data_IF_016444557594
#
_entry.id   IF_016444557594
#
_cell.length_a   1.000
_cell.length_b   1.000
_cell.length_c   1.000
_cell.angle_alpha   90.00
_cell.angle_beta   90.00
_cell.angle_gamma   90.00
#
_symmetry.space_group_name_H-M   'P 1'
#
loop_
_entity.id
_entity.type
_entity.pdbx_description
1 polymer ?
#
# COMPACT_ATOMS: atom_id res chain seq x y z
N UNK A 1 -10.40 26.21 -14.55
CA UNK A 1 -9.23 26.66 -14.91
C UNK A 1 -8.34 26.35 -14.13
N UNK A 2 -8.50 26.12 -12.56
CA UNK A 2 -7.86 25.56 -12.15
C UNK A 2 -7.47 23.89 -11.41
N UNK A 3 -8.58 23.32 -12.13
CA UNK A 3 -8.10 21.59 -12.27
C UNK A 3 -6.94 21.46 -13.10
N UNK A 4 -6.90 21.88 -14.29
CA UNK A 4 -6.44 22.14 -15.31
C UNK A 4 -4.76 22.12 -14.92
N UNK A 5 -4.45 23.64 -14.21
CA UNK A 5 -3.17 23.36 -13.68
C UNK A 5 -2.69 22.83 -12.31
N UNK A 6 -3.24 22.18 -11.65
CA UNK A 6 -3.38 21.63 -10.90
C UNK A 6 -3.05 20.33 -11.06
N UNK A 7 -3.81 19.78 -12.62
CA UNK A 7 -3.00 18.47 -13.02
C UNK A 7 -1.75 18.57 -13.34
N UNK A 8 -1.37 19.90 -14.30
CA UNK A 8 0.18 20.03 -14.78
C UNK A 8 1.00 20.25 -14.14
N UNK A 9 0.85 20.82 -12.61
CA UNK A 9 1.86 20.05 -11.55
C UNK A 9 2.15 19.15 -11.29
N UNK A 10 1.17 18.73 -11.24
CA UNK A 10 1.47 17.04 -10.33
C UNK A 10 1.59 16.06 -11.50
N UNK A 11 1.92 16.80 -12.63
CA UNK A 11 2.20 15.57 -13.99
C UNK A 11 3.63 15.92 -14.59
N UNK A 12 4.10 16.89 -14.02
CA UNK A 12 5.11 17.38 -14.76
C UNK A 12 6.37 16.55 -14.48
N UNK A 13 6.87 15.64 -15.03
CA UNK A 13 8.37 15.26 -14.83
C UNK A 13 9.24 15.86 -13.96
N UNK A 14 9.92 15.21 -12.66
CA UNK A 14 10.84 16.31 -12.14
C UNK A 14 10.50 17.77 -11.30
N UNK A 15 9.22 17.79 -11.27
CA UNK A 15 9.10 19.01 -10.11
C UNK A 15 8.76 18.27 -8.95
N UNK A 16 9.59 18.03 -8.26
CA UNK A 16 10.06 17.59 -6.70
C UNK A 16 9.33 18.97 -5.92
N UNK A 17 7.80 19.03 -5.25
CA UNK A 17 8.03 20.29 -4.69
C UNK A 17 7.70 19.63 -3.26
N UNK A 18 7.75 18.64 -2.77
CA UNK A 18 8.05 17.98 -1.51
C UNK A 18 8.54 17.17 -1.20
N UNK A 19 9.50 16.62 -1.60
CA UNK A 19 10.75 15.67 -0.78
C UNK A 19 10.22 13.89 -1.02
N UNK A 20 9.72 13.52 -2.00
CA UNK A 20 9.76 11.97 -2.67
C UNK A 20 11.29 12.07 -3.23
N UNK A 21 11.66 10.80 -3.35
CA UNK A 21 12.93 10.48 -4.36
C UNK A 21 12.83 11.07 -5.54
N UNK A 22 14.04 11.75 -5.75
CA UNK A 22 13.71 12.52 -7.28
C UNK A 22 13.63 11.90 -8.35
N UNK A 23 14.00 10.59 -8.57
CA UNK A 23 14.02 9.52 -9.73
C UNK A 23 14.42 8.48 -9.28
N UNK A 24 13.65 7.24 -9.33
CA UNK A 24 14.01 5.91 -9.15
C UNK A 24 15.74 5.83 -9.56
N UNK A 25 16.85 5.37 -8.52
CA UNK A 25 17.88 6.26 -9.30
C UNK A 25 18.18 5.43 -9.67
N UNK A 26 18.06 3.90 -10.65
CA UNK A 26 18.72 3.60 -11.57
C UNK A 26 17.58 2.13 -12.03
N UNK A 27 16.30 2.98 -12.36
CA UNK A 27 15.14 1.71 -13.11
C UNK A 27 14.91 0.59 -12.19
N UNK A 28 14.24 -0.23 -12.57
CA UNK A 28 13.89 -1.62 -12.34
C UNK A 28 15.41 -2.22 -12.03
N UNK A 29 16.48 -2.07 -12.31
CA UNK A 29 17.29 -3.05 -11.82
C UNK A 29 18.87 -2.35 -10.53
N UNK A 30 18.47 -1.68 -9.85
CA UNK A 30 19.37 -1.35 -8.55
C UNK A 30 18.29 -0.51 -7.67
N UNK A 31 17.87 -1.43 -6.87
CA UNK A 31 17.26 -0.31 -5.50
C UNK A 31 18.39 0.40 -4.82
N UNK A 32 18.40 1.63 -4.37
CA UNK A 32 18.94 2.08 -3.21
C UNK A 32 18.79 1.90 -2.16
N UNK A 33 20.03 1.63 -1.20
CA UNK A 33 20.17 0.83 -0.04
C UNK A 33 19.25 1.57 1.36
N UNK A 34 18.22 0.64 1.56
CA UNK A 34 17.21 1.44 2.62
C UNK A 34 17.81 0.26 4.26
N UNK A 35 17.70 0.77 4.95
CA UNK A 35 17.67 0.67 6.58
C UNK A 35 16.67 -0.20 6.73
N UNK A 36 16.99 -1.65 7.57
CA UNK A 36 16.09 -2.60 7.69
C UNK A 36 16.50 -2.71 8.72
N UNK A 37 15.79 -2.85 9.95
CA UNK A 37 15.84 -3.17 11.18
C UNK A 37 16.53 -5.17 10.89
N UNK A 38 17.51 -5.13 11.87
CA UNK A 38 17.68 -6.68 11.68
C UNK A 38 17.10 -7.70 12.81
N UNK A 39 16.33 -6.97 13.75
CA UNK A 39 15.31 -8.19 14.56
C UNK A 39 13.98 -8.39 13.82
N UNK A 40 13.51 -7.12 12.79
CA UNK A 40 12.51 -7.28 12.11
C UNK A 40 12.68 -6.61 10.72
N UNK A 41 13.02 -8.03 10.09
CA UNK A 41 12.99 -6.85 8.15
C UNK A 41 12.03 -6.44 7.94
N UNK A 42 11.03 -6.94 7.91
CA UNK A 42 9.39 -6.39 7.77
C UNK A 42 9.04 -5.48 8.73
N UNK A 43 9.35 -5.28 9.75
CA UNK A 43 9.13 -4.38 10.85
C UNK A 43 8.06 -4.67 11.34
N UNK A 44 6.47 -3.76 12.19
CA UNK A 44 6.28 -3.93 12.75
C UNK A 44 4.71 -3.45 12.97
N UNK A 45 3.66 -4.25 13.43
CA UNK A 45 2.43 -4.16 13.36
C UNK A 45 1.63 -3.72 14.75
N UNK A 46 0.92 -3.13 15.16
CA UNK A 46 0.16 -2.88 16.00
C UNK A 46 -1.37 -2.80 15.78
N UNK A 47 -2.27 -2.97 17.41
CA UNK A 47 -3.58 -3.15 17.50
C UNK A 47 -4.29 -2.25 16.48
N UNK A 48 -5.21 -3.21 15.55
CA UNK A 48 -6.18 -2.30 14.54
C UNK A 48 -6.75 -1.10 14.83
N UNK A 49 -6.81 -0.25 14.31
CA UNK A 49 -7.33 0.76 14.71
C UNK A 49 -7.56 1.33 13.22
N UNK A 50 -9.36 1.19 13.20
CA UNK A 50 -9.96 1.73 11.67
C UNK A 50 -9.48 3.08 11.83
N UNK A 51 -8.45 4.28 11.96
CA UNK A 51 -8.50 5.38 11.55
C UNK A 51 -7.09 5.56 11.18
N UNK A 52 -6.91 7.17 10.77
CA UNK A 52 -5.66 7.43 10.00
C UNK A 52 -4.89 8.06 10.81
N UNK A 53 -4.78 7.99 12.59
CA UNK A 53 -3.90 8.86 13.12
C UNK A 53 -3.35 7.07 13.58
N UNK A 54 -1.66 8.07 13.08
CA UNK A 54 -0.36 7.27 12.59
C UNK A 54 0.05 7.45 14.01
N UNK A 55 -0.24 6.88 15.33
CA UNK A 55 -0.74 6.26 16.76
C UNK A 55 -0.16 4.60 16.88
N UNK A 56 1.09 4.18 17.31
CA UNK A 56 1.35 3.16 17.94
C UNK A 56 0.08 2.76 18.84
N UNK A 57 -0.19 1.57 18.68
CA UNK A 57 -1.19 1.03 19.88
C UNK A 57 -1.04 -0.28 20.08
N UNK A 58 -1.25 -0.31 21.26
CA UNK A 58 -0.91 -2.15 22.05
C UNK A 58 0.70 -2.08 21.51
N UNK A 59 0.97 -3.56 21.80
CA UNK A 59 2.49 -3.79 21.67
C UNK A 59 2.40 -4.46 20.45
N UNK A 60 4.00 -3.46 20.04
CA UNK A 60 4.74 -3.83 18.70
C UNK A 60 4.70 -5.71 18.46
N UNK A 61 3.93 -5.92 17.12
CA UNK A 61 4.29 -7.14 16.93
C UNK A 61 5.10 -7.65 15.70
N UNK A 62 5.94 -8.41 15.43
CA UNK A 62 7.21 -8.30 14.18
C UNK A 62 6.00 -8.88 13.30
N UNK A 63 6.24 -7.79 11.72
CA UNK A 63 4.97 -8.27 10.67
C UNK A 63 5.44 -9.28 9.65
N UNK A 64 4.98 -10.74 9.50
CA UNK A 64 5.50 -11.71 8.75
C UNK A 64 4.38 -11.60 7.48
N UNK A 65 4.84 -10.90 6.67
CA UNK A 65 4.56 -10.18 5.58
C UNK A 65 4.31 -11.85 4.86
N UNK A 66 2.49 -11.94 3.89
CA UNK A 66 2.58 -12.79 3.03
C UNK A 66 1.68 -12.54 1.96
N UNK A 67 1.92 -13.59 0.73
CA UNK A 67 1.21 -12.85 -0.64
C UNK A 67 -0.65 -12.35 0.05
N UNK A 68 -0.97 -11.63 -0.76
CA UNK A 68 -2.75 -11.07 -0.74
C UNK A 68 -2.72 -10.33 0.49
N UNK A 69 -1.47 -10.08 1.35
CA UNK A 69 -1.52 -8.72 1.85
C UNK A 69 -1.96 -7.11 1.46
N UNK A 70 -2.40 -6.79 1.62
CA UNK A 70 -2.65 -4.98 0.93
C UNK A 70 -2.48 -3.82 2.22
N UNK A 71 -0.65 -3.49 1.64
CA UNK A 71 -0.26 -2.13 2.04
C UNK A 71 -1.32 -0.81 1.33
N UNK A 72 -1.42 -0.07 2.34
CA UNK A 72 -2.40 1.20 2.88
C UNK A 72 -1.83 2.14 2.91
N UNK A 73 -1.76 3.37 1.38
CA UNK A 73 -0.47 4.09 1.83
C UNK A 73 -0.84 5.96 2.04
N UNK A 74 -0.49 6.19 3.03
CA UNK A 74 -1.04 7.89 2.79
C UNK A 74 0.56 8.54 2.55
N UNK A 75 0.39 9.73 1.82
CA UNK A 75 1.27 10.15 1.46
C UNK A 75 1.92 11.71 1.89
N UNK A 76 2.15 12.10 2.32
CA UNK A 76 2.57 13.16 3.49
C UNK A 76 2.63 14.29 2.61
N UNK A 77 2.62 14.53 1.16
CA UNK A 77 2.80 15.96 0.23
C UNK A 77 0.90 15.93 0.68
N UNK A 78 1.22 17.45 0.95
CA UNK A 78 -0.13 18.67 0.98
C UNK A 78 -1.00 18.79 -0.73
N UNK A 79 -0.22 18.44 -1.64
CA UNK A 79 -1.04 18.49 -3.06
C UNK A 79 -1.78 17.23 -3.82
N UNK A 80 -1.35 16.04 -2.58
CA UNK A 80 -2.20 15.10 -2.87
C UNK A 80 -3.62 15.07 -1.95
N UNK A 81 -3.41 15.97 -0.83
CA UNK A 81 -4.56 16.11 -0.11
C UNK A 81 -5.61 16.71 -0.83
N UNK A 82 -5.21 18.08 -1.60
CA UNK A 82 -5.61 18.55 -2.49
C UNK A 82 -6.39 18.11 -3.65
N UNK A 83 -5.41 17.35 -3.93
CA UNK A 83 -6.59 16.23 -5.42
C UNK A 83 -6.87 15.50 -5.03
N UNK A 84 -7.54 14.70 -3.49
CA UNK A 84 -8.41 13.94 -3.07
C UNK A 84 -9.11 14.61 -2.65
N UNK A 85 -9.35 16.27 -2.83
CA UNK A 85 -10.60 16.59 -2.13
C UNK A 85 -11.55 17.05 -3.44
N UNK A 86 -10.80 17.05 -4.29
CA UNK A 86 -11.20 17.27 -5.77
C UNK A 86 -12.12 15.73 -6.08
N UNK A 87 -11.18 15.03 -5.85
CA UNK A 87 -12.10 13.91 -6.43
C UNK A 87 -13.15 13.10 -5.58
N UNK A 88 -13.70 13.63 -4.34
CA UNK A 88 -14.11 13.39 -3.38
C UNK A 88 -13.79 11.68 -2.41
N UNK A 89 -12.32 12.06 -2.31
CA UNK A 89 -11.35 10.94 -1.39
C UNK A 89 -11.14 11.84 -0.55
N UNK A 90 -10.04 10.34 0.14
CA UNK A 90 -9.03 11.46 1.52
C UNK A 90 -8.04 10.11 1.36
N UNK A 91 -7.49 10.25 2.11
CA UNK A 91 -6.40 9.29 3.18
C UNK A 91 -7.17 7.87 3.49
N UNK A 92 -6.32 6.51 3.08
CA UNK A 92 -5.17 6.36 2.18
C UNK A 92 -5.65 7.06 0.90
N UNK A 93 -4.18 7.45 0.33
CA UNK A 93 -4.48 7.51 -0.82
C UNK A 93 -3.66 7.09 -2.13
N UNK A 94 -2.97 5.66 -1.75
CA UNK A 94 -2.34 5.32 -2.49
C UNK A 94 -3.13 3.73 -2.11
N UNK A 95 -3.11 2.51 -2.38
CA UNK A 95 -2.58 1.55 -2.37
C UNK A 95 -1.14 0.68 -2.89
N UNK A 96 -1.31 -0.77 -2.23
CA UNK A 96 -0.19 -1.81 -3.00
C UNK A 96 -0.42 -3.37 -2.75
N UNK A 97 -0.66 -4.27 -3.40
CA UNK A 97 -0.37 -5.71 -3.17
C UNK A 97 0.67 -6.24 -2.97
N UNK A 98 0.33 -6.97 -1.36
CA UNK A 98 2.10 -8.22 -1.40
C UNK A 98 1.62 -9.33 -2.63
N UNK A 99 2.80 -9.52 -2.87
CA UNK A 99 2.52 -10.58 -4.05
C UNK A 99 3.91 -11.73 -3.86
N UNK A 100 4.14 -12.92 -4.49
CA UNK A 100 5.03 -13.41 -4.37
C UNK A 100 5.47 -13.18 -6.02
N UNK A 101 6.88 -12.70 -6.30
CA UNK A 101 7.82 -12.86 -7.60
C UNK A 101 8.10 -14.09 -7.67
N UNK A 102 8.97 -14.26 -9.28
CA UNK A 102 8.95 -15.31 -10.05
C UNK A 102 9.99 -16.03 -9.30
N UNK A 103 10.61 -15.74 -8.43
CA UNK A 103 11.86 -15.85 -7.70
C UNK A 103 11.50 -16.65 -6.65
N UNK A 104 10.26 -16.27 -6.15
CA UNK A 104 9.50 -16.72 -4.51
C UNK A 104 9.86 -16.42 -3.52
N UNK A 105 10.76 -14.28 -3.97
CA UNK A 105 10.58 -13.86 -3.03
C UNK A 105 8.96 -12.89 -2.75
N UNK A 106 8.96 -12.12 -1.57
CA UNK A 106 8.02 -11.22 -1.64
C UNK A 106 8.24 -10.06 -2.62
N UNK A 107 7.19 -9.32 -3.01
CA UNK A 107 7.00 -7.88 -3.89
C UNK A 107 6.03 -7.28 -3.48
N UNK A 108 6.09 -6.31 -3.92
CA UNK A 108 5.03 -5.12 -3.87
C UNK A 108 4.40 -4.82 -5.18
N UNK A 109 3.10 -5.06 -5.69
CA UNK A 109 2.70 -4.68 -7.52
C UNK A 109 1.92 -3.54 -6.85
N UNK A 110 2.18 -2.80 -7.82
CA UNK A 110 1.28 -1.17 -7.14
C UNK A 110 1.64 -0.75 -8.76
N UNK A 111 1.10 0.86 -9.26
CA UNK A 111 0.67 1.32 -10.26
C UNK A 111 0.77 2.97 -9.62
N UNK A 112 1.95 3.52 -10.22
CA UNK A 112 1.93 5.01 -9.77
C UNK A 112 2.55 5.59 -9.08
N UNK A 113 3.35 4.64 -8.00
CA UNK A 113 4.16 5.10 -6.35
C UNK A 113 5.04 6.08 -6.33
N UNK A 114 5.15 7.21 -5.82
CA UNK A 114 6.00 7.80 -5.91
C UNK A 114 6.46 8.46 -7.14
N UNK A 115 5.15 8.78 -7.79
CA UNK A 115 5.42 9.26 -9.29
C UNK A 115 5.74 8.70 -10.94
N UNK A 116 5.88 7.26 -10.34
CA UNK A 116 6.26 6.39 -11.31
C UNK A 116 5.07 6.19 -12.27
N UNK A 117 5.61 6.67 -13.26
CA UNK A 117 4.35 6.85 -14.54
C UNK A 117 3.99 5.38 -15.12
N UNK A 118 4.00 3.67 -14.34
CA UNK A 118 4.20 2.95 -14.64
C UNK A 118 3.64 1.52 -13.61
N UNK A 119 3.69 0.64 -13.80
CA UNK A 119 3.08 -0.30 -13.09
C UNK A 119 4.85 -1.22 -12.45
N UNK A 120 4.42 -1.45 -11.51
CA UNK A 120 5.95 -2.42 -11.08
C UNK A 120 5.50 -3.38 -9.92
N UNK A 121 6.68 -4.81 -9.99
CA UNK A 121 6.79 -5.45 -9.19
C UNK A 121 7.99 -4.81 -7.75
N UNK A 122 7.81 -4.82 -6.78
CA UNK A 122 9.22 -4.40 -6.01
C UNK A 122 9.19 -4.55 -4.70
N UNK A 123 10.81 -5.23 -4.24
CA UNK A 123 10.96 -6.31 -3.25
C UNK A 123 10.56 -5.14 -2.07
N UNK A 124 9.71 -5.99 -1.24
CA UNK A 124 8.59 -5.71 -0.31
C UNK A 124 9.50 -4.76 0.65
N UNK A 125 10.59 -5.18 1.06
CA UNK A 125 11.55 -4.74 2.37
C UNK A 125 11.85 -3.24 2.14
N UNK A 126 12.15 -3.41 0.68
CA UNK A 126 12.65 -1.78 -0.03
C UNK A 126 11.16 -1.05 -0.01
N UNK A 127 10.18 -1.91 -0.94
CA UNK A 127 8.98 -0.85 -1.13
C UNK A 127 8.89 -0.22 0.65
N UNK A 128 8.35 -0.60 1.50
CA UNK A 128 8.09 -0.33 2.77
C UNK A 128 8.86 0.51 3.29
N UNK A 129 10.23 0.17 3.63
CA UNK A 129 11.49 1.07 4.50
C UNK A 129 11.42 2.33 3.56
N UNK A 130 11.31 2.42 1.86
CA UNK A 130 11.49 3.36 1.27
C UNK A 130 10.42 4.99 1.50
N UNK A 131 9.30 4.17 1.27
CA UNK A 131 7.84 4.93 1.92
C UNK A 131 7.88 5.67 2.44
N UNK A 132 7.76 7.60 1.82
CA UNK A 132 7.58 9.06 2.67
C UNK A 132 6.68 9.02 3.59
N UNK A 133 5.59 7.78 3.62
CA UNK A 133 4.56 8.11 4.56
C UNK A 133 4.18 7.39 5.35
N UNK A 134 3.00 7.44 5.74
CA UNK A 134 2.16 5.87 6.87
C UNK A 134 2.04 4.77 5.76
N UNK A 135 2.05 3.97 6.85
CA UNK A 135 1.76 2.40 6.13
C UNK A 135 0.83 1.71 7.16
N UNK A 136 -0.74 1.77 6.75
CA UNK A 136 -1.05 0.89 7.14
C UNK A 136 -1.66 -0.73 6.31
N UNK A 137 -0.85 -1.77 7.14
CA UNK A 137 -1.19 -3.21 6.86
C UNK A 137 -2.78 -3.33 6.56
N UNK A 138 -3.72 -4.35 6.08
CA UNK A 138 -4.72 -5.12 5.73
C UNK A 138 -3.95 -6.45 5.51
N UNK A 139 -3.56 -7.26 7.02
CA UNK A 139 -3.31 -8.57 6.66
C UNK A 139 -4.45 -9.36 5.70
N UNK A 140 -3.81 -10.59 5.55
CA UNK A 140 -4.58 -11.78 4.84
C UNK A 140 -4.84 -12.50 5.98
N UNK A 141 -6.11 -12.45 6.49
CA UNK A 141 -6.13 -13.53 7.63
C UNK A 141 -6.17 -14.85 7.22
N UNK A 142 -6.51 -15.23 6.18
CA UNK A 142 -6.70 -16.82 5.51
C UNK A 142 -5.31 -17.12 4.52
N UNK A 143 -4.95 -17.98 4.60
CA UNK A 143 -3.81 -18.27 3.51
C UNK A 143 -4.06 -18.51 2.37
N UNK A 144 -3.36 -17.56 1.01
CA UNK A 144 -4.11 -18.12 -0.54
C UNK A 144 -3.56 -19.17 -0.61
N UNK A 145 -4.82 -20.18 -1.74
CA UNK A 145 -4.04 -21.39 -1.88
C UNK A 145 -2.86 -21.28 -2.96
N UNK A 146 -2.47 -22.27 -3.24
CA UNK A 146 -1.16 -22.13 -4.02
C UNK A 146 -1.81 -21.75 -5.81
N UNK A 147 -2.70 -22.10 -5.81
CA UNK A 147 -3.35 -21.63 -7.16
C UNK A 147 -3.55 -20.33 -7.28
N UNK A 148 -4.25 -19.39 -6.00
CA UNK A 148 -4.43 -18.21 -5.83
C UNK A 148 -3.38 -17.54 -6.05
N UNK A 149 -2.29 -17.75 -5.07
CA UNK A 149 -0.85 -17.46 -5.47
C UNK A 149 -0.44 -17.58 -6.55
N UNK A 150 -0.14 -18.32 -7.46
CA UNK A 150 0.04 -18.16 -8.86
C UNK A 150 -0.76 -17.52 -9.33
N UNK A 151 -1.59 -17.39 -9.25
CA UNK A 151 -2.49 -16.32 -10.30
C UNK A 151 -2.16 -14.79 -9.99
N UNK A 152 -1.93 -14.72 -8.56
CA UNK A 152 -1.60 -13.44 -8.27
C UNK A 152 -0.20 -13.13 -8.83
N UNK A 153 0.82 -13.60 -8.79
CA UNK A 153 2.05 -13.76 -9.63
C UNK A 153 1.92 -13.42 -10.95
N UNK A 154 1.49 -14.55 -11.66
CA UNK A 154 0.97 -14.09 -13.13
C UNK A 154 0.34 -13.05 -13.57
N UNK A 155 -0.67 -12.66 -12.79
CA UNK A 155 -1.38 -11.16 -12.70
C UNK A 155 -0.27 -9.92 -12.56
N UNK A 156 1.11 -10.23 -11.18
CA UNK A 156 1.58 -9.01 -11.38
C UNK A 156 2.64 -9.21 -12.18
N UNK A 157 3.59 -10.15 -12.44
CA UNK A 157 4.33 -10.14 -13.92
C UNK A 157 3.82 -9.85 -15.03
N UNK A 158 2.53 -9.87 -15.49
CA UNK A 158 1.97 -9.74 -17.23
C UNK A 158 1.50 -7.96 -16.74
N UNK A 159 1.46 -7.54 -15.89
CA UNK A 159 1.21 -6.28 -15.58
C UNK A 159 2.47 -5.37 -15.06
N UNK A 160 3.49 -5.64 -14.40
CA UNK A 160 5.03 -5.14 -14.38
C UNK A 160 5.48 -4.37 -16.06
N UNK A 161 5.90 -3.46 -15.93
CA UNK A 161 6.31 -2.05 -16.79
C UNK A 161 5.16 -1.46 -17.72
N UNK A 162 3.73 -1.91 -17.18
CA UNK A 162 2.51 -1.66 -18.13
C UNK A 162 2.34 0.01 -17.74
N UNK A 163 1.85 0.72 -18.48
CA UNK A 163 1.99 2.35 -18.25
C UNK A 163 0.42 3.02 -17.05
N UNK A 164 1.18 3.90 -16.11
CA UNK A 164 -0.14 4.01 -15.41
C UNK A 164 -1.15 4.71 -16.13
N UNK A 165 -2.38 4.32 -15.90
CA UNK A 165 -3.61 4.87 -16.38
C UNK A 165 -4.07 6.18 -15.88
N UNK A 166 -2.78 7.48 -17.00
CA UNK A 166 -3.23 8.70 -16.59
C UNK A 166 -4.29 9.23 -16.85
N UNK A 167 -5.32 9.11 -17.97
CA UNK A 167 -6.86 9.34 -18.44
C UNK A 167 -7.41 8.77 -17.44
N UNK A 168 -7.57 7.74 -17.41
CA UNK A 168 -8.36 6.95 -15.84
C UNK A 168 -8.47 8.19 -14.83
N UNK A 169 -6.99 8.35 -13.71
CA UNK A 169 -6.77 9.17 -13.38
C UNK A 169 -7.41 10.71 -13.17
N UNK A 170 -7.28 11.29 -14.43
CA UNK A 170 -7.69 12.71 -14.79
C UNK A 170 -9.01 12.56 -14.49
N UNK A 171 -10.10 11.73 -15.23
CA UNK A 171 -11.13 11.33 -15.52
C UNK A 171 -11.96 11.19 -13.71
N UNK A 172 -11.11 10.80 -12.97
CA UNK A 172 -11.58 10.88 -11.30
C UNK A 172 -11.77 12.11 -10.70
N UNK A 173 -11.14 13.24 -11.46
CA UNK A 173 -11.14 14.78 -10.95
C UNK A 173 -12.47 15.69 -11.65
N UNK A 174 -12.96 14.26 -12.67
CA UNK A 174 -14.19 15.06 -12.99
C UNK A 174 -15.16 14.76 -12.58
N UNK A 175 -16.93 15.02 -13.18
CA UNK A 175 -18.44 14.80 -12.37
C UNK A 175 -18.52 13.70 -13.61
N UNK A 176 -17.89 12.95 -14.81
CA UNK A 176 -18.55 12.00 -15.51
C UNK A 176 -17.39 10.57 -15.35
N UNK A 177 -16.86 10.37 -13.56
CA UNK A 177 -16.21 9.56 -13.58
C UNK A 177 -17.30 7.92 -13.07
N UNK A 178 -16.37 7.34 -13.21
CA UNK A 178 -16.88 5.37 -12.76
C UNK A 178 -17.67 5.70 -11.95
N UNK A 179 -17.15 6.41 -10.62
CA UNK A 179 -17.18 6.17 -9.22
C UNK A 179 -18.94 6.91 -8.79
N UNK A 180 -19.21 7.78 -10.28
CA UNK A 180 -20.69 8.31 -9.78
C UNK A 180 -21.67 7.33 -9.63
N UNK A 181 -22.67 7.52 -8.69
CA UNK A 181 -23.87 6.39 -8.02
C UNK A 181 -24.72 5.85 -8.71
N UNK A 182 -24.70 7.32 -9.98
CA UNK A 182 -26.04 6.71 -10.94
C UNK A 182 -25.32 5.50 -12.24
N UNK A 183 -23.93 5.77 -12.26
CA UNK A 183 -23.48 4.59 -13.26
C UNK A 183 -22.51 3.29 -13.03
N UNK A 184 -22.18 3.74 -11.31
CA UNK A 184 -20.94 2.73 -11.07
C UNK A 184 -21.85 1.02 -11.41
N UNK A 185 -23.22 0.88 -11.22
CA UNK A 185 -23.39 -0.24 -11.18
C UNK A 185 -23.56 -0.82 -12.54
N UNK A 186 -22.76 -0.16 -13.97
CA UNK A 186 -23.01 -0.52 -14.93
C UNK A 186 -21.52 -0.41 -15.58
N UNK A 187 -20.60 0.48 -15.52
CA UNK A 187 -18.76 1.12 -15.33
C UNK A 187 -18.04 0.67 -14.64
N UNK A 188 -16.91 0.64 -14.98
CA UNK A 188 -16.10 0.58 -13.94
C UNK A 188 -15.80 -0.79 -13.70
N UNK A 189 -16.13 -1.95 -14.18
CA UNK A 189 -15.97 -3.36 -14.16
C UNK A 189 -14.44 -3.86 -14.33
N UNK A 190 -13.92 -5.34 -13.59
CA UNK A 190 -12.48 -5.33 -14.25
C UNK A 190 -12.23 -5.58 -15.43
N UNK A 191 -11.14 -5.78 -15.94
CA UNK A 191 -10.60 -5.67 -17.15
C UNK A 191 -9.64 -6.98 -17.75
N UNK A 192 -9.16 -7.29 -16.40
CA UNK A 192 -8.02 -8.61 -16.52
C UNK A 192 -6.59 -7.79 -16.62
N UNK A 193 -5.69 -8.83 -17.01
CA UNK A 193 -4.17 -8.39 -16.79
C UNK A 193 -4.04 -7.56 -18.23
N UNK A 194 -2.66 -7.00 -18.29
CA UNK A 194 -2.13 -6.45 -19.19
C UNK A 194 -2.30 -5.16 -19.77
N UNK A 195 -3.20 -4.49 -18.50
CA UNK A 195 -4.05 -3.02 -19.54
C UNK A 195 -3.30 -2.09 -18.55
N UNK A 196 -3.65 -1.22 -18.71
CA UNK A 196 -3.40 0.43 -17.64
C UNK A 196 -4.23 0.47 -16.98
N UNK A 197 -3.57 0.35 -15.63
CA UNK A 197 -4.58 0.70 -14.02
C UNK A 197 -3.79 1.73 -13.28
N UNK A 198 -5.06 2.26 -12.53
CA UNK A 198 -4.36 3.02 -11.43
C UNK A 198 -4.13 2.41 -10.02
N UNK A 199 -3.38 2.95 -8.83
CA UNK A 199 -3.41 1.95 -7.68
C UNK A 199 -4.35 1.16 -7.22
N UNK A 200 -5.17 2.10 -6.69
CA UNK A 200 -6.18 0.93 -6.41
C UNK A 200 -6.92 0.01 -7.49
N UNK A 201 -6.91 0.21 -8.48
CA UNK A 201 -7.68 -0.68 -9.48
C UNK A 201 -7.06 -1.79 -9.89
N UNK A 202 -5.38 -1.45 -10.16
CA UNK A 202 -4.45 -2.73 -9.79
C UNK A 202 -4.39 -3.67 -9.12
N UNK A 203 -4.21 -3.71 -7.14
CA UNK A 203 -5.08 -3.87 -6.56
C UNK A 203 -6.13 -4.88 -7.02
N UNK A 204 -7.44 -4.45 -6.96
CA UNK A 204 -8.83 -5.39 -7.00
C UNK A 204 -8.87 -5.95 -8.31
N UNK A 205 -8.02 -5.28 -9.26
CA UNK A 205 -8.05 -6.64 -10.72
C UNK A 205 -6.83 -7.81 -10.38
N UNK A 206 -5.57 -7.41 -9.71
CA UNK A 206 -5.20 -8.56 -9.03
C UNK A 206 -6.10 -9.74 -8.17
N UNK A 207 -6.64 -9.15 -7.55
CA UNK A 207 -7.61 -9.80 -6.54
C UNK A 207 -8.84 -10.77 -7.00
N UNK A 208 -9.35 -9.42 -8.33
CA UNK A 208 -9.98 -10.57 -8.70
C UNK A 208 -9.62 -11.50 -9.80
N UNK A 209 -8.27 -11.59 -10.46
CA UNK A 209 -7.84 -12.43 -11.58
C UNK A 209 -7.54 -13.45 -10.63
N UNK A 210 -6.91 -13.42 -9.19
CA UNK A 210 -7.07 -14.88 -8.57
C UNK A 210 -7.88 -15.10 -7.92
N UNK A 211 -9.46 -14.87 -8.36
CA UNK A 211 -10.61 -14.93 -7.36
C UNK A 211 -10.67 -14.98 -6.19
N UNK A 212 -10.20 -14.20 -5.60
CA UNK A 212 -9.79 -13.39 -4.17
C UNK A 212 -11.34 -12.64 -3.84
N UNK A 213 -11.73 -11.52 -4.94
CA UNK A 213 -12.53 -10.86 -5.04
C UNK A 213 -13.62 -11.16 -6.37
N UNK A 214 -15.37 -11.11 -6.17
CA UNK A 214 -15.78 -11.39 -7.13
C UNK A 214 -16.04 -10.59 -8.12
N UNK A 215 -15.40 -10.94 -9.50
CA UNK A 215 -15.47 -10.32 -10.73
C UNK A 215 -17.05 -9.54 -10.93
N UNK A 216 -17.90 -10.24 -10.33
CA UNK A 216 -19.19 -9.73 -10.95
C UNK A 216 -19.91 -8.29 -10.30
N UNK A 217 -19.20 -8.26 -8.70
CA UNK A 217 -19.73 -7.36 -8.24
C UNK A 217 -18.46 -6.25 -7.87
N UNK A 218 -17.16 -6.41 -8.38
CA UNK A 218 -16.16 -5.58 -8.04
C UNK A 218 -16.24 -4.66 -9.32
N UNK A 219 -15.52 -3.63 -8.78
CA UNK A 219 -15.71 -2.00 -9.76
C UNK A 219 -14.61 -1.40 -9.50
N UNK A 220 -13.01 -1.80 -9.52
CA UNK A 220 -11.52 -1.67 -9.75
C UNK A 220 -11.59 -0.15 -9.62
N UNK A 221 -12.30 0.43 -11.15
CA UNK A 221 -12.36 2.17 -11.63
C UNK A 221 -13.09 2.70 -10.77
N UNK A 222 -13.86 2.17 -10.03
CA UNK A 222 -15.35 3.55 -8.90
C UNK A 222 -14.08 3.17 -7.88
N UNK A 223 -13.92 2.23 -7.14
CA UNK A 223 -12.92 1.81 -5.80
C UNK A 223 -11.74 2.69 -5.61
N UNK A 224 -12.20 3.33 -4.59
CA UNK A 224 -10.71 3.93 -3.69
C UNK A 224 -10.39 3.53 -2.54
N UNK A 225 -8.69 3.64 -2.24
CA UNK A 225 -7.78 3.09 -1.10
C UNK A 225 -8.71 3.54 0.33
N UNK A 226 -9.49 4.04 0.77
CA UNK A 226 -10.54 4.42 1.56
C UNK A 226 -11.31 3.72 1.96
N UNK A 227 -12.33 2.53 0.58
CA UNK A 227 -13.02 1.70 0.70
C UNK A 227 -12.56 0.41 0.81
N UNK A 228 -11.02 -0.04 0.64
CA UNK A 228 -9.99 -0.80 1.13
C UNK A 228 -9.83 -1.00 2.43
N UNK A 229 -10.22 0.49 2.90
CA UNK A 229 -9.40 0.68 4.48
C UNK A 229 -10.51 0.27 5.30
N UNK A 230 -11.72 1.19 5.04
CA UNK A 230 -12.72 1.22 5.94
C UNK A 230 -13.73 0.29 5.75
N UNK A 231 -13.57 -0.44 4.31
CA UNK A 231 -14.97 -2.16 4.15
C UNK A 231 -16.10 -1.29 4.06
N UNK A 232 -16.36 0.28 3.78
CA UNK A 232 -17.48 1.43 3.76
C UNK A 232 -16.78 2.17 3.06
N UNK A 233 -18.00 2.63 1.84
CA UNK A 233 -17.70 3.27 1.22
C UNK A 233 -19.13 4.32 1.07
N UNK A 234 -18.87 5.68 0.61
CA UNK A 234 -19.58 6.60 -0.18
C UNK A 234 -20.47 6.57 -1.36
N UNK A 235 -19.78 5.69 -2.00
CA UNK A 235 -20.36 4.59 -3.08
C UNK A 235 -21.87 3.99 -2.80
N UNK A 236 -23.07 4.15 -3.03
CA UNK A 236 -23.62 3.33 -2.56
C UNK A 236 -23.68 1.64 -3.07
N UNK A 237 -23.25 1.65 -4.38
CA UNK A 237 -22.94 -0.02 -5.15
C UNK A 237 -21.67 -0.67 -4.24
N UNK A 238 -20.90 0.19 -4.02
CA UNK A 238 -19.62 0.13 -3.79
C UNK A 238 -19.40 -0.91 -1.84
N UNK A 239 -20.10 0.55 -1.03
CA UNK A 239 -20.81 0.09 0.19
C UNK A 239 -21.88 -1.12 0.16
N UNK A 240 -22.31 -1.45 -0.77
CA UNK A 240 -23.18 -3.07 -0.83
C UNK A 240 -22.09 -4.19 -1.33
N UNK A 241 -21.01 -4.13 -1.95
CA UNK A 241 -20.14 -4.89 -2.21
C UNK A 241 -19.01 -4.56 -1.66
N UNK A 242 -18.60 -4.37 -0.65
CA UNK A 242 -17.07 -4.26 0.00
C UNK A 242 -15.96 -4.92 -0.39
N UNK A 243 -15.35 -4.27 -1.64
CA UNK A 243 -13.94 -5.72 -1.83
C UNK A 243 -13.17 -6.26 -1.14
N UNK A 244 -13.11 -6.37 0.06
CA UNK A 244 -12.63 -6.97 1.34
C UNK A 244 -13.62 -7.63 2.52
N UNK A 245 -14.06 -6.59 2.70
CA UNK A 245 -15.06 -7.42 4.03
C UNK A 245 -15.85 -8.60 3.93
N UNK A 246 -15.27 -9.47 4.95
CA UNK A 246 -15.96 -10.74 5.24
C UNK A 246 -15.07 -11.85 4.31
N UNK A 247 -13.82 -11.03 3.20
CA UNK A 247 -13.48 -12.11 2.69
C UNK A 247 -12.12 -12.78 2.80
N UNK A 248 -11.44 -12.47 4.32
CA UNK A 248 -10.62 -13.20 5.25
C UNK A 248 -9.16 -11.54 5.15
N UNK A 249 -9.67 -10.73 5.42
CA UNK A 249 -8.90 -9.71 5.57
C UNK A 249 -8.99 -9.18 6.81
N UNK A 250 -7.90 -8.80 7.90
CA UNK A 250 -8.61 -8.57 8.51
C UNK A 250 -8.17 -7.03 9.15
N UNK A 251 -8.60 -6.21 9.59
CA UNK A 251 -8.30 -5.05 9.49
C UNK A 251 -7.54 -4.16 9.62
N UNK A 252 -7.40 -2.68 9.08
CA UNK A 252 -5.94 -2.19 8.92
C UNK A 252 -5.11 -1.74 10.14
N UNK A 253 -3.87 -2.52 10.53
CA UNK A 253 -2.56 -2.30 11.55
C UNK A 253 -1.87 -1.49 10.90
N UNK A 254 -1.50 -0.03 11.47
CA UNK A 254 -0.40 0.71 11.43
C UNK A 254 0.94 -0.26 11.65
N UNK A 255 1.59 0.12 10.69
CA UNK A 255 3.08 -0.62 10.05
C UNK A 255 4.19 0.53 10.56
N UNK A 256 5.15 0.22 11.41
CA UNK A 256 6.34 1.07 11.89
C UNK A 256 7.88 0.00 11.62
N UNK A 257 8.71 0.47 10.73
CA UNK A 257 10.39 0.13 10.75
C UNK A 257 10.74 -0.29 12.34
N UNK A 258 10.21 0.86 12.97
CA UNK A 258 10.58 1.22 14.39
C UNK A 258 9.67 0.78 15.81
N UNK A 259 9.89 -0.04 16.41
CA UNK A 259 9.01 -0.36 17.77
C UNK A 259 8.77 1.01 18.34
N UNK A 260 7.63 0.81 18.64
CA UNK A 260 6.58 2.31 18.73
C UNK A 260 6.69 3.49 18.40
N UNK A 261 7.55 3.94 17.04
CA UNK A 261 7.79 5.18 16.61
C UNK A 261 7.00 4.75 14.96
N UNK A 262 6.08 5.71 15.12
CA UNK A 262 5.15 6.08 13.54
C UNK A 262 5.75 7.06 12.92
N UNK A 263 7.25 6.97 12.21
CA UNK A 263 7.76 8.28 11.53
C UNK A 263 7.59 8.24 9.89
N UNK A 264 7.57 9.57 9.90
CA UNK A 264 7.54 9.88 8.01
C UNK A 264 9.01 9.45 7.56
N UNK A 265 8.73 9.04 6.25
CA UNK A 265 10.14 8.78 5.70
C UNK A 265 10.91 9.12 6.08
N UNK A 266 10.72 11.23 5.65
CA UNK A 266 11.69 12.31 5.81
C UNK A 266 12.31 11.98 7.11
N UNK A 267 11.92 11.22 8.36
CA UNK A 267 11.92 11.64 9.62
C UNK A 267 13.19 10.31 9.79
N UNK A 268 12.77 9.17 9.47
CA UNK A 268 13.80 8.06 9.59
C UNK A 268 14.72 8.40 9.86
N UNK A 269 16.05 7.66 10.03
CA UNK A 269 17.42 7.61 10.10
C UNK A 269 17.36 6.85 8.35
N UNK A 270 18.28 7.85 8.05
CA UNK A 270 19.03 7.49 6.65
C UNK A 270 20.15 7.16 6.42
N UNK A 271 20.81 6.06 5.36
CA UNK A 271 22.07 5.72 5.08
C UNK A 271 23.14 6.65 5.60
N UNK A 272 24.17 6.12 6.24
CA UNK A 272 25.08 7.91 6.18
C UNK A 272 25.75 7.92 4.75
N UNK A 273 25.59 6.56 3.64
CA UNK A 273 26.24 7.28 2.40
C UNK A 273 25.45 6.64 1.25
N UNK A 274 25.55 7.39 0.00
CA UNK A 274 24.51 6.50 -1.15
C UNK A 274 25.35 5.09 -1.61
N UNK A 275 25.02 4.08 -1.66
CA UNK A 275 25.83 2.63 -1.91
C UNK A 275 25.91 3.02 -2.97
N UNK A 276 27.17 2.12 -3.54
CA UNK A 276 28.01 2.38 -5.31
C UNK A 276 28.03 1.01 -5.60
N UNK A 277 27.18 -0.32 -5.55
CA UNK A 277 26.99 -1.78 -6.15
C UNK A 277 25.80 -1.56 -6.00
N UNK A 278 25.50 -3.32 -6.71
CA UNK A 278 24.47 -3.57 -6.89
C UNK A 278 23.41 -3.91 -5.59
N UNK A 279 22.19 -4.01 -5.46
CA UNK A 279 21.20 -4.46 -4.40
C UNK A 279 21.77 -5.01 -3.05
N UNK A 280 21.22 -4.41 -1.93
CA UNK A 280 21.65 -4.80 -0.76
C UNK A 280 20.59 -3.46 0.77
N UNK A 281 20.21 -4.07 1.67
CA UNK A 281 20.26 -3.83 3.15
C UNK A 281 21.06 -3.81 3.89
N UNK A 282 21.30 -2.31 4.37
CA UNK A 282 21.95 -2.12 5.78
C UNK A 282 21.70 -2.44 6.70
N UNK A 283 21.53 -3.72 7.30
CA UNK A 283 20.76 -4.06 8.92
C UNK A 283 21.74 -3.55 9.80
N UNK A 284 20.56 -2.86 10.87
CA UNK A 284 20.76 -1.64 11.65
C UNK A 284 20.08 -2.04 12.85
N UNK A 285 20.51 -2.06 13.94
CA UNK A 285 20.07 -2.35 15.69
C UNK A 285 19.67 -0.78 15.87
N UNK A 286 18.51 -1.00 15.76
CA UNK A 286 17.65 0.12 16.63
C UNK A 286 18.11 0.59 17.93
N UNK A 287 19.74 1.44 18.51
CA UNK A 287 19.30 0.99 20.22
C UNK A 287 17.98 2.39 20.49
N UNK A 288 16.97 1.58 21.23
CA UNK A 288 16.52 2.72 21.59
C UNK A 288 16.94 3.90 22.92
N UNK A 289 17.61 4.76 22.31
CA UNK A 289 17.87 6.13 23.48
C UNK A 289 15.92 6.06 23.77
N UNK A 290 15.70 6.13 25.27
CA UNK A 290 14.21 6.43 25.91
C UNK A 290 13.79 7.91 25.51
N UNK A 291 14.26 8.90 24.12
CA UNK A 291 14.09 9.91 24.18
C UNK A 291 12.63 9.87 22.40
N UNK A 292 11.82 10.85 22.08
CA UNK A 292 10.99 10.65 20.84
C UNK A 292 12.17 10.94 19.51
N UNK A 293 13.48 10.94 19.93
CA UNK A 293 14.38 10.98 18.80
C UNK A 293 14.36 9.72 17.75
N UNK A 294 14.43 9.53 16.65
CA UNK A 294 15.17 8.72 16.32
C UNK A 294 16.46 7.71 16.53
N UNK A 295 16.50 6.39 16.71
CA UNK A 295 17.89 6.40 17.41
C UNK A 295 18.99 6.29 15.79
N UNK A 296 20.19 6.36 16.15
CA UNK A 296 21.36 6.43 15.77
C UNK A 296 21.85 5.30 14.68
N UNK A 297 21.41 4.59 13.83
CA UNK A 297 21.67 3.45 13.22
C UNK A 297 23.37 2.70 13.57
N UNK A 298 23.35 1.72 14.00
CA UNK A 298 25.02 1.36 13.87
C UNK A 298 24.59 -0.06 13.00
N UNK A 299 25.16 0.22 12.27
CA UNK A 299 25.36 -0.97 10.72
C UNK A 299 26.19 -2.25 11.55
N UNK A 300 25.17 -3.25 11.77
CA UNK A 300 25.73 -4.35 11.99
C UNK A 300 25.81 -5.95 11.46
N UNK A 301 25.66 -5.26 10.44
CA UNK A 301 26.02 -6.25 8.91
C UNK A 301 25.55 -5.67 7.48
N UNK A 302 25.74 -6.91 6.70
CA UNK A 302 25.01 -6.56 5.10
C UNK A 302 24.45 -8.13 4.60
N UNK A 303 23.16 -8.22 4.21
CA UNK A 303 23.18 -8.80 3.13
C UNK A 303 22.37 -8.87 2.58
N UNK A 304 23.24 -9.44 1.17
CA UNK A 304 23.28 -9.13 0.19
C UNK A 304 21.33 -10.31 -0.31
N UNK A 305 20.32 -9.87 -0.69
CA UNK A 305 19.15 -10.28 -1.30
C UNK A 305 19.53 -11.63 -1.21
N UNK A 306 19.22 -12.71 -0.17
CA UNK A 306 19.27 -14.28 0.08
C UNK A 306 18.13 -14.50 0.99
N UNK A 307 17.62 -15.48 0.45
CA UNK A 307 15.79 -15.68 0.84
C UNK A 307 15.96 -15.61 2.27
N UNK A 308 15.30 -15.08 3.68
CA UNK A 308 15.36 -15.80 4.37
C UNK A 308 13.76 -16.80 5.07
N UNK A 309 14.08 -17.52 5.78
CA UNK A 309 13.06 -18.55 6.57
C UNK A 309 11.52 -18.14 6.42
N UNK A 310 10.81 -19.19 6.59
CA UNK A 310 9.58 -18.32 7.22
C UNK A 310 9.24 -18.86 8.71
N UNK A 311 8.78 -17.24 9.37
CA UNK A 311 8.83 -17.76 10.57
C UNK A 311 6.94 -17.79 11.24
N UNK A 312 7.27 -18.69 12.18
CA UNK A 312 5.64 -19.31 12.48
C UNK A 312 4.97 -18.40 13.07
N UNK A 313 3.36 -18.40 12.97
CA UNK A 313 2.63 -17.99 13.23
C UNK A 313 1.97 -18.70 14.85
N UNK A 314 1.20 -17.79 15.80
CA UNK A 314 0.64 -17.84 16.88
C UNK A 314 -1.06 -17.37 16.73
N UNK A 315 -1.71 -17.85 17.16
CA UNK A 315 -3.48 -17.64 17.22
C UNK A 315 -3.74 -16.73 17.64
N UNK A 316 -5.26 -16.27 16.83
CA UNK A 316 -5.65 -14.95 17.82
C UNK A 316 -6.45 -15.50 18.28
N UNK A 317 -6.45 -13.77 19.86
CA UNK A 317 -7.20 -13.91 20.90
C UNK A 317 -8.88 -13.46 19.98
N UNK A 318 -9.55 -13.50 20.56
CA UNK A 318 -10.79 -13.17 20.40
C UNK A 318 -11.48 -11.40 21.54
N UNK A 319 -12.15 -10.40 20.07
CA UNK A 319 -11.98 -9.15 21.04
C UNK A 319 -13.29 -9.24 21.05
N UNK A 320 -14.52 -8.36 21.93
CA UNK A 320 -15.67 -8.76 22.49
C UNK A 320 -16.75 -7.96 22.36
N UNK A 321 -17.76 -8.11 21.87
CA UNK A 321 -18.73 -7.33 21.50
C UNK A 321 -19.06 -6.27 21.81
N UNK A 322 -18.26 -5.25 22.76
CA UNK A 322 -18.90 -4.29 23.44
C UNK A 322 -18.13 -2.69 22.87
N UNK A 323 -16.91 -3.38 21.72
CA UNK A 323 -15.94 -2.25 21.27
C UNK A 323 -16.89 -1.62 19.79
N UNK A 324 -18.51 -1.63 19.66
CA UNK A 324 -18.63 -0.58 18.64
C UNK A 324 -18.99 1.09 19.02
N UNK A 325 -18.60 2.21 17.79
CA UNK A 325 -19.27 3.03 18.34
C UNK A 325 -20.45 3.22 17.31
N UNK A 326 -21.64 3.96 18.03
CA UNK A 326 -22.62 4.28 17.81
C UNK A 326 -23.61 4.09 16.34
N UNK A 327 -24.37 3.49 15.73
CA UNK A 327 -25.73 3.96 14.61
C UNK A 327 -26.02 5.30 14.71
N UNK A 328 -26.23 6.70 13.97
CA UNK A 328 -26.77 7.29 13.94
C UNK A 328 -27.98 7.53 13.03
N UNK A 329 -27.74 7.11 12.09
CA UNK A 329 -28.77 6.27 10.84
C UNK A 329 -28.74 4.91 10.52
N UNK A 330 -29.58 4.34 10.82
CA UNK A 330 -30.59 3.09 10.62
C UNK A 330 -31.79 3.52 10.38
N UNK A 331 -32.50 3.63 9.49
CA UNK A 331 -34.04 4.10 9.15
C UNK A 331 -34.14 2.42 8.51
N UNK A 332 -34.98 1.51 9.12
CA UNK A 332 -35.81 0.61 8.76
C UNK A 332 -34.75 -0.43 8.36
#
# INVERSE_FOLDING_TARGET
MVPTLVLTLALTPGVDVFGGARAEPLGPKAYPPVYVPAEAPSGYLYCPAVDLNPVPRGTAVKYAPKAGDILLLSDPDPLFNVLYVFARSGKPGHCALVVTMSDGQLGVLESGFSFTPYTRVTPLDYCMNLYAGHIWVRPRETPLTPEQDRRLTEFAMAAEGGKYNLPSFASQLTLFRARNPIVTRFVGKPVGPGHKYVCVQIVVEALVHAGLVDAKTARPKATYAQDLFYDRSRNPYIDRHPPLAGRGWGEPQLWTPIPGMALRGSDRPKPPAAWPGAGGALVVNPIPTGTQQPPVPTVVGHVPGEPGAPVSQSPPSRVRYLDRPYRLFSRR
#
